data_IF_917279832770
#
_entry.id   IF_917279832770
#
_cell.length_a   1.000
_cell.length_b   1.000
_cell.length_c   1.000
_cell.angle_alpha   90.00
_cell.angle_beta   90.00
_cell.angle_gamma   90.00
#
_symmetry.space_group_name_H-M   'P 1'
#
loop_
_entity.id
_entity.type
_entity.pdbx_description
1 polymer ?
#
# COMPACT_ATOMS: atom_id res chain seq x y z
N UNK A 1 -1.19 10.98 -2.80
CA UNK A 1 -0.73 9.83 -1.68
C UNK A 1 -0.75 10.58 -0.10
N UNK A 2 -0.49 12.17 -0.33
CA UNK A 2 -0.15 13.13 0.62
C UNK A 2 -1.48 12.99 1.35
N UNK A 3 -2.59 13.28 0.94
CA UNK A 3 -3.97 13.60 1.44
C UNK A 3 -5.08 12.64 0.49
N UNK A 4 -6.34 12.42 1.05
CA UNK A 4 -7.35 11.94 0.70
C UNK A 4 -7.83 11.02 1.73
N UNK A 5 -9.30 10.84 2.21
CA UNK A 5 -10.36 10.40 3.04
C UNK A 5 -9.67 8.66 3.27
N UNK A 6 -8.86 8.28 2.51
CA UNK A 6 -8.65 6.79 2.24
C UNK A 6 -7.39 6.73 4.01
N UNK A 7 -6.24 8.00 4.02
CA UNK A 7 -5.51 8.25 4.48
C UNK A 7 -6.37 8.60 6.37
N UNK A 8 -6.81 9.52 6.12
CA UNK A 8 -7.33 9.93 7.40
C UNK A 8 -8.48 8.53 8.02
N UNK A 9 -8.61 7.44 7.02
CA UNK A 9 -9.92 6.39 7.84
C UNK A 9 -8.70 5.62 8.10
N UNK A 10 -7.70 5.37 7.91
CA UNK A 10 -6.15 4.25 8.56
C UNK A 10 -5.70 5.16 9.78
N UNK A 11 -5.92 6.32 9.57
CA UNK A 11 -5.40 7.00 10.78
C UNK A 11 -6.00 6.82 11.84
N UNK A 12 -7.64 6.96 11.56
CA UNK A 12 -8.71 7.34 12.54
C UNK A 12 -9.01 5.36 13.25
N UNK A 13 -8.53 4.40 12.65
CA UNK A 13 -8.26 3.01 12.43
C UNK A 13 -7.23 3.09 13.93
N UNK A 14 -6.29 3.50 14.04
CA UNK A 14 -5.30 3.74 14.68
C UNK A 14 -5.15 4.26 15.75
N UNK A 15 -6.30 5.27 15.95
CA UNK A 15 -6.72 6.06 17.11
C UNK A 15 -6.75 6.22 18.43
N UNK A 16 -7.17 4.83 18.47
CA UNK A 16 -7.26 4.29 19.90
C UNK A 16 -5.55 3.57 20.64
N UNK A 17 -4.71 3.35 19.82
CA UNK A 17 -3.38 2.91 20.35
C UNK A 17 -2.98 4.12 21.05
N UNK A 18 -1.97 3.58 22.32
CA UNK A 18 -0.55 4.04 22.59
C UNK A 18 0.61 4.06 21.66
N UNK A 19 0.65 2.76 21.26
CA UNK A 19 2.08 2.63 20.49
C UNK A 19 1.34 1.97 18.98
N UNK A 20 1.49 2.93 17.83
CA UNK A 20 1.65 2.57 16.32
C UNK A 20 3.02 2.39 15.59
N UNK A 21 3.03 1.27 14.65
CA UNK A 21 4.09 1.57 13.22
C UNK A 21 3.33 1.66 12.02
N UNK A 22 4.21 1.92 11.52
CA UNK A 22 3.71 2.77 10.08
C UNK A 22 5.08 1.87 9.18
N UNK A 23 4.17 0.79 8.69
CA UNK A 23 5.07 0.01 7.94
C UNK A 23 5.66 0.12 6.44
N UNK A 24 6.81 0.33 5.80
CA UNK A 24 7.18 0.75 4.29
C UNK A 24 6.54 2.14 4.64
N UNK A 25 6.66 2.81 5.47
CA UNK A 25 6.15 4.64 5.73
C UNK A 25 6.96 4.95 4.85
N UNK A 26 7.53 5.01 3.66
CA UNK A 26 8.17 6.06 2.60
C UNK A 26 7.75 7.48 2.99
N UNK A 27 7.64 8.22 3.13
CA UNK A 27 7.74 9.92 3.31
C UNK A 27 7.47 9.79 4.57
N UNK A 28 6.78 9.25 5.29
CA UNK A 28 5.90 9.42 6.57
C UNK A 28 4.62 9.85 6.30
N UNK A 29 3.73 9.97 5.32
CA UNK A 29 2.44 11.05 5.63
C UNK A 29 1.47 9.90 6.54
N UNK A 30 1.56 8.54 6.89
CA UNK A 30 0.68 7.59 7.39
C UNK A 30 0.97 8.19 8.53
N UNK A 31 2.52 7.72 8.99
CA UNK A 31 3.13 7.88 10.48
C UNK A 31 2.79 9.60 11.00
N UNK A 32 2.22 10.34 10.15
CA UNK A 32 2.07 11.48 10.52
C UNK A 32 0.71 12.00 10.72
N UNK A 33 -0.10 11.08 10.21
CA UNK A 33 -1.95 11.63 10.12
C UNK A 33 -1.70 10.57 11.33
N UNK A 34 -1.61 9.24 11.58
CA UNK A 34 -2.09 8.11 12.64
C UNK A 34 -1.51 9.31 14.20
N UNK A 35 0.30 10.21 14.26
CA UNK A 35 0.36 11.02 15.31
C UNK A 35 -0.47 11.94 15.86
N UNK A 36 -1.17 12.58 14.87
CA UNK A 36 -2.15 13.42 14.23
C UNK A 36 -3.56 13.58 14.55
N UNK A 37 -3.45 12.01 14.83
CA UNK A 37 -4.89 11.41 15.51
C UNK A 37 -5.40 10.90 16.65
N UNK A 38 -3.89 11.50 17.14
CA UNK A 38 -3.80 10.92 18.68
C UNK A 38 -2.65 9.53 19.27
N UNK A 39 -2.54 9.21 18.47
CA UNK A 39 -1.57 8.12 18.90
C UNK A 39 -0.07 8.77 19.83
N UNK A 40 0.52 8.14 20.86
CA UNK A 40 1.57 8.76 21.59
C UNK A 40 2.52 8.33 21.03
N UNK A 41 2.55 7.32 20.70
CA UNK A 41 4.35 6.63 20.23
C UNK A 41 3.69 6.17 18.73
N UNK A 42 4.49 6.92 17.46
CA UNK A 42 4.35 6.50 16.31
C UNK A 42 6.02 5.85 15.41
N UNK A 43 5.78 4.95 15.36
CA UNK A 43 7.35 4.04 14.80
C UNK A 43 7.12 4.36 12.77
N UNK A 44 8.01 5.07 12.13
CA UNK A 44 7.56 4.60 10.66
C UNK A 44 9.06 3.95 10.57
N UNK A 45 8.96 2.69 9.95
CA UNK A 45 9.67 1.63 9.43
C UNK A 45 9.78 1.86 7.95
N UNK A 46 11.02 1.95 7.83
CA UNK A 46 11.05 1.25 6.08
C UNK A 46 12.54 0.50 6.22
N UNK A 47 12.37 -0.03 5.10
CA UNK A 47 14.05 -1.11 4.59
C UNK A 47 14.67 0.33 4.35
N UNK A 48 14.42 1.30 3.23
CA UNK A 48 15.36 2.18 3.08
C UNK A 48 15.60 3.21 4.17
N UNK A 49 17.05 3.70 4.35
CA UNK A 49 17.43 4.36 5.48
C UNK A 49 17.52 6.37 5.05
N UNK A 50 17.00 5.84 4.05
CA UNK A 50 16.76 7.78 3.91
C UNK A 50 15.26 7.81 3.40
N UNK A 51 14.59 6.66 3.24
CA UNK A 51 13.13 6.72 3.77
C UNK A 51 12.63 7.35 5.36
N UNK A 52 13.25 6.20 6.10
CA UNK A 52 12.91 6.82 7.39
C UNK A 52 13.65 8.14 8.02
N UNK A 53 14.36 8.41 7.63
CA UNK A 53 15.50 9.92 7.66
C UNK A 53 14.52 10.87 7.21
N UNK A 54 13.80 10.59 6.02
CA UNK A 54 12.66 11.64 5.56
C UNK A 54 11.35 11.77 6.43
N UNK A 55 10.91 10.62 7.07
CA UNK A 55 9.73 10.46 7.83
C UNK A 55 9.98 11.28 9.00
N UNK A 56 11.40 10.43 9.64
CA UNK A 56 11.26 11.72 11.02
C UNK A 56 11.56 12.61 10.69
N UNK A 57 12.36 13.59 9.69
CA UNK A 57 12.39 15.44 9.38
C UNK A 57 11.14 15.41 9.08
N UNK A 58 10.24 15.02 8.30
CA UNK A 58 8.82 15.57 8.18
C UNK A 58 8.11 15.70 8.78
N UNK A 59 7.70 14.56 9.67
CA UNK A 59 7.06 14.05 10.84
C UNK A 59 7.40 14.80 12.43
N UNK A 60 7.54 15.50 13.04
CA UNK A 60 7.98 15.96 14.15
C UNK A 60 7.41 15.11 15.42
N UNK A 61 7.67 14.06 16.26
CA UNK A 61 7.42 13.52 17.44
C UNK A 61 7.02 11.74 16.56
N UNK A 62 7.56 11.64 15.18
CA UNK A 62 7.30 10.20 14.96
C UNK A 62 9.28 10.00 15.16
N UNK A 63 8.95 7.91 15.89
CA UNK A 63 10.53 7.59 15.92
C UNK A 63 10.86 7.05 14.13
N UNK A 64 12.04 6.41 14.28
CA UNK A 64 12.57 5.85 12.87
C UNK A 64 12.91 4.76 13.06
N UNK A 65 12.61 3.66 12.56
CA UNK A 65 13.39 2.03 12.15
C UNK A 65 13.62 1.93 11.29
N UNK A 66 15.20 1.44 10.92
CA UNK A 66 15.34 0.73 9.42
C UNK A 66 14.60 -0.48 9.81
N UNK A 67 13.57 -1.43 8.69
CA UNK A 67 13.31 -2.63 9.09
C UNK A 67 12.85 -3.21 7.70
N UNK A 68 13.02 -4.11 7.70
CA UNK A 68 12.40 -5.20 6.51
C UNK A 68 10.79 -5.56 7.26
N UNK A 69 9.75 -5.00 6.20
CA UNK A 69 8.31 -5.55 6.67
C UNK A 69 8.08 -6.93 7.02
N UNK A 70 9.07 -7.73 6.12
CA UNK A 70 8.83 -9.33 6.31
C UNK A 70 9.96 -10.14 7.54
N UNK A 71 10.26 -8.88 8.21
CA UNK A 71 11.32 -9.03 9.50
C UNK A 71 11.23 -7.54 10.46
N UNK A 72 10.05 -7.26 11.06
CA UNK A 72 10.50 -6.24 11.55
C UNK A 72 11.13 -6.70 13.33
N UNK A 73 11.70 -5.40 13.52
CA UNK A 73 12.83 -5.19 14.68
C UNK A 73 12.02 -5.21 15.79
N UNK A 74 11.14 -5.46 16.10
CA UNK A 74 10.20 -5.44 17.45
C UNK A 74 10.02 -6.48 18.23
N UNK A 75 9.34 -6.71 19.32
CA UNK A 75 9.19 -7.89 19.84
C UNK A 75 7.83 -8.57 19.68
N UNK A 76 7.51 -9.60 19.80
CA UNK A 76 6.00 -10.05 19.88
C UNK A 76 5.03 -9.02 21.18
N UNK A 77 4.04 -8.66 20.30
CA UNK A 77 2.80 -8.23 21.28
C UNK A 77 3.39 -6.90 21.93
N UNK A 78 3.75 -5.93 20.94
CA UNK A 78 4.92 -4.42 21.29
C UNK A 78 4.76 -3.59 21.02
N UNK A 79 3.34 -3.50 19.54
CA UNK A 79 2.38 -2.67 19.52
C UNK A 79 1.09 -2.80 19.51
N UNK A 80 0.40 -1.91 20.06
CA UNK A 80 -1.11 -1.84 19.52
C UNK A 80 -1.94 -1.78 18.29
N UNK A 81 -1.10 -1.25 17.69
CA UNK A 81 -1.50 -0.74 16.03
C UNK A 81 -0.71 -1.05 14.99
N UNK A 82 -0.70 -1.54 14.10
CA UNK A 82 0.00 -1.24 12.68
C UNK A 82 -0.72 -0.93 11.53
N UNK A 83 -0.18 0.30 10.82
CA UNK A 83 -0.38 0.14 9.53
C UNK A 83 0.55 -0.14 8.21
N UNK A 84 -0.02 -0.71 6.93
CA UNK A 84 1.07 -0.10 6.19
C UNK A 84 -0.33 -0.13 4.72
N UNK A 85 0.66 1.23 3.77
CA UNK A 85 -0.24 1.87 2.94
C UNK A 85 0.28 2.29 1.66
N UNK A 86 -0.41 1.33 0.78
CA UNK A 86 0.26 1.44 -1.06
C UNK A 86 2.15 1.04 -0.54
N UNK A 87 2.31 -0.20 -0.09
CA UNK A 87 3.33 -0.18 -0.13
C UNK A 87 3.78 -1.92 -0.46
N UNK A 88 2.48 -2.50 -0.14
CA UNK A 88 3.05 -4.28 0.29
C UNK A 88 2.75 -5.50 -1.25
N UNK A 89 2.26 -4.17 -2.57
CA UNK A 89 3.02 -4.44 -3.76
C UNK A 89 4.44 -4.66 -3.97
N UNK A 90 4.83 -4.38 -3.20
CA UNK A 90 6.73 -4.45 -3.29
C UNK A 90 7.33 -5.59 -2.53
N UNK A 91 6.48 -6.43 -1.83
CA UNK A 91 6.81 -7.38 -0.74
C UNK A 91 6.73 -8.50 -1.69
N UNK A 92 8.25 -9.27 -1.25
CA UNK A 92 8.34 -10.65 -2.38
C UNK A 92 7.59 -12.02 -1.40
N UNK A 93 7.25 -11.57 0.23
CA UNK A 93 6.37 -12.25 0.36
C UNK A 93 5.35 -12.23 0.99
N UNK A 94 4.15 -11.38 0.70
CA UNK A 94 3.03 -11.22 1.54
C UNK A 94 2.30 -12.05 3.04
N UNK A 95 2.36 -13.14 2.71
CA UNK A 95 2.36 -14.01 4.15
C UNK A 95 2.85 -13.84 4.91
N UNK A 96 4.16 -13.83 4.78
CA UNK A 96 5.71 -13.50 5.39
C UNK A 96 5.45 -12.14 6.25
N UNK A 97 5.26 -11.17 5.57
CA UNK A 97 4.86 -10.15 5.95
C UNK A 97 3.27 -9.65 7.06
N UNK A 98 2.43 -10.24 6.54
CA UNK A 98 1.33 -10.52 7.16
C UNK A 98 1.24 -11.19 8.95
N UNK A 99 2.16 -12.58 8.41
CA UNK A 99 2.63 -13.18 9.81
C UNK A 99 3.64 -11.99 10.81
N UNK A 100 4.28 -11.29 10.39
CA UNK A 100 5.54 -10.40 10.96
C UNK A 100 4.64 -9.48 11.69
N UNK A 101 3.32 -8.27 11.02
CA UNK A 101 2.17 -7.91 11.92
C UNK A 101 1.25 -8.66 12.44
N UNK A 102 1.36 -9.86 12.33
CA UNK A 102 0.89 -11.11 13.72
C UNK A 102 1.22 -10.70 14.78
N UNK A 103 2.75 -10.85 14.29
CA UNK A 103 3.41 -11.24 15.86
C UNK A 103 4.00 -10.38 16.28
N UNK A 104 4.12 -8.54 15.96
CA UNK A 104 3.86 -7.76 16.68
C UNK A 104 3.42 -6.58 17.31
N UNK A 105 1.76 -7.00 16.78
CA UNK A 105 0.55 -6.08 16.91
C UNK A 105 -0.05 -7.14 18.30
N UNK A 106 -0.37 -6.35 19.40
CA UNK A 106 -1.07 -7.15 20.67
C UNK A 106 -2.04 -7.92 20.17
N UNK A 107 -2.52 -8.85 21.03
CA UNK A 107 -3.99 -9.21 21.11
C UNK A 107 -5.44 -8.14 21.08
N UNK A 108 -5.91 -8.26 20.74
CA UNK A 108 -6.71 -6.84 20.68
C UNK A 108 -6.44 -5.73 19.88
N UNK A 109 -5.24 -5.68 19.42
CA UNK A 109 -4.67 -4.46 18.80
C UNK A 109 -5.44 -4.41 17.09
N UNK A 110 -5.42 -3.21 16.07
CA UNK A 110 -5.52 -3.10 15.52
C UNK A 110 -4.71 -3.29 13.81
N UNK A 111 -4.72 -4.06 12.68
CA UNK A 111 -4.06 -3.92 12.16
C UNK A 111 -4.62 -3.16 10.91
N UNK A 112 -4.07 -1.59 10.26
CA UNK A 112 -4.93 -0.81 9.25
C UNK A 112 -4.45 -1.03 8.15
N UNK A 113 -4.84 -1.11 7.20
CA UNK A 113 -4.31 -1.76 5.40
C UNK A 113 -4.73 -1.40 4.19
N UNK A 114 -4.19 -0.85 3.66
CA UNK A 114 -4.69 -0.32 2.29
C UNK A 114 -3.32 -0.77 1.13
N UNK A 115 -3.69 -1.27 -0.01
CA UNK A 115 -2.55 -1.36 -1.16
C UNK A 115 -3.82 -1.50 -2.14
N UNK A 116 -3.00 -1.19 -3.55
CA UNK A 116 -3.59 -1.78 -4.75
C UNK A 116 -3.93 -3.17 -5.12
N UNK A 117 -5.20 -3.50 -5.71
CA UNK A 117 -5.59 -5.11 -5.81
C UNK A 117 -5.74 -5.17 -7.24
N UNK A 118 -5.10 -6.68 -7.78
CA UNK A 118 -5.84 -7.18 -8.81
C UNK A 118 -6.86 -7.24 -9.09
N UNK A 119 -7.44 -7.56 -10.47
CA UNK A 119 -8.86 -8.15 -10.82
C UNK A 119 -8.72 -9.33 -10.29
N UNK A 120 -9.71 -10.62 -9.79
CA UNK A 120 -10.01 -11.91 -9.83
C UNK A 120 -10.03 -12.14 -11.64
N UNK A 121 -9.90 -11.71 -12.71
CA UNK A 121 -9.86 -12.19 -13.85
C UNK A 121 -7.78 -12.55 -13.71
N UNK A 122 -7.46 -13.55 -14.41
CA UNK A 122 -6.41 -13.81 -14.61
C UNK A 122 -5.94 -12.68 -15.61
N UNK A 123 -6.36 -12.55 -16.78
CA UNK A 123 -5.64 -11.76 -17.69
C UNK A 123 -5.82 -10.45 -17.73
N UNK A 124 -6.45 -9.89 -17.22
CA UNK A 124 -6.41 -8.51 -16.21
C UNK A 124 -5.31 -8.68 -15.22
N UNK A 125 -5.82 -9.36 -14.10
CA UNK A 125 -4.57 -9.18 -13.39
C UNK A 125 -3.27 -9.22 -13.76
N UNK A 126 -2.91 -9.84 -14.73
CA UNK A 126 -1.22 -10.12 -15.46
C UNK A 126 -1.53 -9.19 -16.18
N UNK A 127 -2.47 -8.53 -17.19
CA UNK A 127 -2.46 -7.07 -17.83
C UNK A 127 -1.40 -6.03 -16.20
N UNK A 128 -2.93 -6.11 -15.68
CA UNK A 128 -2.20 -4.55 -14.57
C UNK A 128 -0.95 -5.15 -14.11
N UNK A 129 -0.87 -6.46 -13.46
CA UNK A 129 0.99 -6.78 -12.84
C UNK A 129 2.08 -5.93 -13.74
N UNK A 130 1.73 -6.28 -15.39
CA UNK A 130 2.82 -5.70 -16.25
C UNK A 130 2.79 -4.52 -16.76
N UNK A 131 1.84 -3.84 -16.63
CA UNK A 131 1.68 -2.59 -16.71
C UNK A 131 2.88 -1.88 -15.64
N UNK A 132 2.22 -1.91 -14.40
CA UNK A 132 2.81 -1.79 -13.14
C UNK A 132 4.43 -1.85 -12.79
N UNK A 133 5.04 -3.14 -13.85
CA UNK A 133 6.29 -3.70 -13.67
C UNK A 133 7.09 -2.94 -14.50
N UNK A 134 6.71 -2.41 -15.67
CA UNK A 134 6.77 -1.71 -16.63
C UNK A 134 6.87 -0.30 -16.40
N UNK A 135 6.67 0.08 -15.54
CA UNK A 135 6.87 1.45 -15.08
C UNK A 135 7.95 1.50 -14.04
N UNK A 136 7.40 0.49 -13.15
CA UNK A 136 8.28 0.54 -12.13
C UNK A 136 9.02 -1.11 -12.00
N UNK A 137 10.30 -0.82 -11.82
CA UNK A 137 11.43 -2.43 -11.10
C UNK A 137 10.90 -3.03 -10.25
N UNK A 138 10.63 -2.20 -8.96
CA UNK A 138 10.36 -2.42 -7.38
C UNK A 138 8.93 -3.19 -7.14
N UNK A 139 8.24 -3.16 -8.33
CA UNK A 139 6.73 -3.64 -8.67
C UNK A 139 6.86 -4.89 -8.28
N UNK A 140 6.51 -6.08 -7.09
CA UNK A 140 6.66 -7.18 -7.47
C UNK A 140 5.10 -8.08 -7.85
N UNK A 141 4.33 -7.69 -6.62
CA UNK A 141 2.76 -7.71 -7.76
C UNK A 141 1.86 -6.62 -6.56
N UNK A 142 0.45 -6.67 -7.73
CA UNK A 142 -0.34 -6.42 -6.39
C UNK A 142 -1.53 -7.80 -6.84
N UNK A 143 -2.00 -8.33 -5.30
CA UNK A 143 -2.82 -9.34 -5.35
C UNK A 143 -4.33 -9.25 -5.71
N UNK A 144 -4.53 -10.27 -5.57
CA UNK A 144 -6.37 -10.01 -5.25
C UNK A 144 -7.52 -9.78 -3.78
N UNK A 145 -7.99 -9.58 -3.83
CA UNK A 145 -8.89 -8.89 -2.20
C UNK A 145 -8.61 -10.16 -1.62
N UNK A 146 -9.30 -11.54 -2.55
CA UNK A 146 -9.26 -12.99 -1.89
C UNK A 146 -8.11 -13.05 -1.06
N UNK A 147 -6.85 -12.94 -1.61
CA UNK A 147 -5.37 -13.27 -1.20
C UNK A 147 -5.19 -12.42 0.31
N UNK A 148 -5.53 -11.21 -0.44
CA UNK A 148 -4.88 -9.99 1.39
C UNK A 148 -5.85 -10.80 2.44
N UNK A 149 -7.48 -11.50 2.03
CA UNK A 149 -8.15 -11.74 3.41
C UNK A 149 -7.87 -12.92 3.88
N UNK A 150 -6.80 -13.45 2.66
CA UNK A 150 -6.82 -15.14 3.15
C UNK A 150 -5.85 -15.28 4.05
N UNK A 151 -4.60 -14.48 3.62
CA UNK A 151 -3.28 -13.96 4.58
C UNK A 151 -3.89 -13.63 5.78
N UNK A 152 -4.46 -12.40 6.17
CA UNK A 152 -4.99 -11.70 7.36
C UNK A 152 -5.77 -12.84 8.11
N UNK A 153 -6.56 -13.61 8.18
CA UNK A 153 -7.19 -14.82 8.36
C UNK A 153 -6.57 -15.80 9.00
N UNK A 154 -5.61 -15.87 7.77
CA UNK A 154 -4.45 -17.19 8.32
C UNK A 154 -3.70 -16.73 9.40
N UNK A 155 -3.54 -15.78 9.30
CA UNK A 155 -2.39 -14.94 10.60
C UNK A 155 -3.26 -15.00 11.89
N UNK A 156 -4.28 -14.96 11.98
CA UNK A 156 -5.12 -15.13 13.27
C UNK A 156 -6.01 -13.84 13.30
N UNK A 157 -6.28 -12.69 11.94
CA UNK A 157 -6.61 -11.33 12.00
C UNK A 157 -8.19 -11.68 11.85
N UNK A 158 -9.22 -10.99 13.07
CA UNK A 158 -10.44 -10.90 12.34
C UNK A 158 -10.51 -9.64 11.75
N UNK A 159 -11.25 -9.58 10.31
CA UNK A 159 -11.53 -8.30 9.74
C UNK A 159 -12.85 -8.12 10.39
N UNK A 160 -12.47 -6.86 10.63
CA UNK A 160 -13.72 -5.96 11.01
C UNK A 160 -14.25 -5.08 9.89
N UNK A 161 -13.63 -4.82 8.85
CA UNK A 161 -14.07 -3.40 7.70
C UNK A 161 -13.22 -3.95 6.16
N UNK A 162 -13.84 -4.11 5.53
CA UNK A 162 -13.29 -4.11 4.29
C UNK A 162 -13.78 -3.30 3.25
N UNK A 163 -13.23 -2.63 2.50
CA UNK A 163 -14.03 -1.47 1.61
C UNK A 163 -12.64 -1.89 0.35
N UNK A 164 -13.10 -1.56 -1.22
CA UNK A 164 -12.65 -1.85 -2.20
C UNK A 164 -13.17 -0.18 -2.97
N UNK A 165 -12.09 0.69 -2.94
CA UNK A 165 -12.40 1.86 -3.14
C UNK A 165 -11.56 2.02 -4.80
N UNK A 166 -11.99 3.35 -5.68
CA UNK A 166 -11.33 3.10 -6.99
C UNK A 166 -10.75 4.43 -7.24
N UNK A 167 -9.49 4.59 -7.46
CA UNK A 167 -8.81 5.66 -7.93
C UNK A 167 -8.23 6.11 -9.58
N UNK A 168 -9.21 7.03 -9.71
CA UNK A 168 -8.88 7.64 -10.89
C UNK A 168 -6.82 8.32 -10.86
N UNK A 169 -6.46 7.81 -11.99
CA UNK A 169 -5.20 8.65 -11.74
C UNK A 169 -4.53 8.97 -13.51
N UNK A 170 -4.45 10.42 -13.39
CA UNK A 170 -3.43 11.35 -14.54
C UNK A 170 -2.28 10.33 -14.68
N UNK A 171 -2.75 10.28 -16.10
CA UNK A 171 -1.55 8.96 -16.87
C UNK A 171 -0.02 9.13 -16.55
N UNK A 172 0.10 10.48 -16.93
CA UNK A 172 1.53 11.45 -16.97
C UNK A 172 1.90 11.69 -15.66
N UNK A 173 1.25 12.33 -14.67
CA UNK A 173 1.30 12.18 -13.08
C UNK A 173 1.91 11.18 -12.82
N UNK A 174 0.82 9.36 -13.07
CA UNK A 174 1.36 8.44 -12.58
C UNK A 174 2.49 7.69 -13.22
N UNK A 175 3.08 8.36 -14.33
CA UNK A 175 4.53 8.00 -14.73
C UNK A 175 5.50 9.03 -14.22
N UNK A 176 5.25 10.08 -13.98
CA UNK A 176 5.75 11.01 -13.31
C UNK A 176 6.45 10.76 -12.00
N UNK A 177 5.37 10.19 -11.22
CA UNK A 177 5.85 9.46 -9.21
C UNK A 177 6.77 8.70 -9.15
N UNK A 178 6.97 7.85 -10.53
CA UNK A 178 8.44 7.09 -10.23
C UNK A 178 9.61 7.37 -11.39
N UNK A 179 10.05 8.18 -11.45
CA UNK A 179 10.57 9.00 -12.80
C UNK A 179 10.91 7.99 -14.11
N UNK A 180 9.92 7.82 -14.25
CA UNK A 180 9.84 6.76 -15.29
C UNK A 180 10.85 6.96 -16.72
N UNK A 181 11.37 6.06 -17.11
CA UNK A 181 12.56 6.38 -18.02
C UNK A 181 11.99 6.94 -19.72
N UNK A 182 12.12 7.39 -20.33
CA UNK A 182 11.71 6.88 -22.25
C UNK A 182 11.30 5.91 -22.63
N UNK A 183 12.03 4.76 -22.08
CA UNK A 183 12.04 3.77 -22.25
C UNK A 183 10.96 2.93 -21.92
N UNK A 184 10.67 3.06 -20.34
CA UNK A 184 9.54 2.25 -19.73
C UNK A 184 8.61 3.30 -20.07
N UNK A 185 8.23 4.64 -20.11
CA UNK A 185 6.93 4.85 -20.77
C UNK A 185 6.77 4.40 -22.05
N UNK A 186 7.46 4.43 -22.88
CA UNK A 186 7.24 3.33 -24.41
C UNK A 186 6.45 2.11 -23.92
N UNK A 187 7.37 1.14 -23.40
CA UNK A 187 6.90 0.43 -23.04
C UNK A 187 5.47 -0.03 -22.24
N UNK A 188 5.05 1.11 -21.53
CA UNK A 188 3.99 1.18 -20.53
C UNK A 188 2.90 1.35 -21.68
N UNK A 189 3.42 2.35 -22.68
CA UNK A 189 2.45 2.87 -23.69
C UNK A 189 1.85 1.38 -24.83
N UNK A 190 3.30 0.96 -24.86
CA UNK A 190 2.99 -0.40 -25.92
C UNK A 190 1.57 -1.37 -25.37
N UNK A 191 1.69 -1.26 -24.22
CA UNK A 191 0.65 -2.47 -23.36
C UNK A 191 -0.68 -1.71 -22.94
N UNK A 192 -0.97 -0.48 -23.54
CA UNK A 192 -2.21 -0.13 -23.46
C UNK A 192 -2.70 0.20 -25.06
N UNK A 193 -1.90 0.13 -25.77
CA UNK A 193 -2.28 -0.16 -27.25
C UNK A 193 -2.88 -1.44 -27.72
N UNK A 194 -2.68 -2.79 -26.93
CA UNK A 194 -3.29 -3.70 -27.19
C UNK A 194 -3.50 -4.74 -25.65
N UNK A 195 -4.34 -3.94 -25.34
CA UNK A 195 -4.52 -4.59 -23.89
C UNK A 195 -5.98 -5.87 -24.49
N UNK A 196 -5.56 -6.65 -23.07
CA UNK A 196 -6.61 -7.75 -23.43
C UNK A 196 -8.28 -7.28 -23.02
N UNK A 197 -9.22 -8.30 -23.49
CA UNK A 197 -10.52 -7.70 -23.67
C UNK A 197 -11.22 -7.73 -22.32
N UNK A 198 -12.07 -6.33 -22.24
CA UNK A 198 -12.10 -5.81 -20.73
C UNK A 198 -11.26 -4.82 -20.39
N UNK A 199 -10.07 -4.72 -20.06
CA UNK A 199 -8.89 -3.97 -19.40
C UNK A 199 -9.60 -2.20 -19.57
N UNK A 200 -10.00 -1.72 -20.53
CA UNK A 200 -10.39 -0.85 -20.61
C UNK A 200 -11.88 -0.60 -19.79
N UNK A 201 -12.75 -1.64 -19.75
CA UNK A 201 -13.78 -0.86 -18.92
C UNK A 201 -13.32 -1.66 -17.30
N UNK A 202 -12.50 -2.46 -17.16
CA UNK A 202 -12.50 -2.90 -15.77
C UNK A 202 -11.29 -1.54 -15.18
N UNK A 203 -10.32 -1.22 -16.11
CA UNK A 203 -9.24 -0.05 -15.05
C UNK A 203 -10.07 1.32 -15.79
N UNK A 204 -11.22 1.44 -16.24
CA UNK A 204 -11.95 3.07 -16.22
C UNK A 204 -10.97 3.45 -17.22
N UNK A 205 -10.19 3.11 -18.66
CA UNK A 205 -9.54 3.66 -19.13
C UNK A 205 -10.28 4.80 -20.34
N UNK A 206 -9.42 6.23 -20.02
CA UNK A 206 -10.06 7.09 -21.44
C UNK A 206 -8.73 7.12 -21.97
N UNK A 207 -8.86 7.75 -23.55
CA UNK A 207 -8.19 7.95 -24.40
C UNK A 207 -8.56 9.39 -24.81
N UNK A 208 -7.37 10.19 -25.08
CA UNK A 208 -7.40 10.97 -26.37
C UNK A 208 -6.48 11.24 -27.47
N UNK A 209 -6.20 11.99 -28.17
CA UNK A 209 -5.32 12.23 -29.65
C UNK A 209 -4.05 11.44 -29.46
N UNK A 210 -3.48 11.78 -28.03
CA UNK A 210 -2.26 11.29 -27.96
C UNK A 210 -1.86 9.96 -26.94
N UNK A 211 -3.37 9.44 -26.47
CA UNK A 211 -2.85 8.39 -26.00
C UNK A 211 -3.52 7.65 -24.86
N UNK A 212 -3.14 7.11 -24.13
CA UNK A 212 -4.02 7.06 -22.78
C UNK A 212 -4.00 8.51 -22.00
N UNK A 213 -4.93 8.80 -21.68
CA UNK A 213 -5.43 9.92 -20.66
C UNK A 213 -5.37 10.02 -19.04
N UNK A 214 -6.12 8.63 -18.96
CA UNK A 214 -6.37 8.39 -17.68
C UNK A 214 -6.95 7.13 -17.89
N UNK A 215 -6.70 6.40 -16.29
CA UNK A 215 -7.05 5.04 -15.54
C UNK A 215 -7.41 5.14 -14.63
N UNK A 216 -7.81 3.93 -13.81
CA UNK A 216 -8.13 3.72 -12.43
C UNK A 216 -8.11 2.73 -12.00
N UNK A 217 -7.19 2.47 -10.72
CA UNK A 217 -6.64 1.63 -10.12
C UNK A 217 -8.06 1.24 -8.97
N UNK A 218 -7.80 0.07 -8.39
CA UNK A 218 -8.88 -0.06 -7.34
C UNK A 218 -7.65 -0.40 -6.04
N UNK A 219 -8.31 -0.50 -5.02
CA UNK A 219 -7.29 -0.46 -3.61
C UNK A 219 -8.40 -0.90 -2.57
N UNK A 220 -8.09 -1.74 -1.92
CA UNK A 220 -8.31 -2.39 -0.81
C UNK A 220 -8.11 -2.00 0.67
N UNK A 221 -9.04 -1.47 1.33
CA UNK A 221 -8.89 -0.98 2.62
C UNK A 221 -9.23 -1.63 3.95
N UNK A 222 -8.84 -2.12 4.23
CA UNK A 222 -9.13 -2.97 5.60
C UNK A 222 -8.38 -2.75 7.12
N UNK A 223 -9.44 -2.94 8.16
CA UNK A 223 -9.08 -2.48 9.52
C UNK A 223 -9.52 -4.18 10.32
N UNK A 224 -8.49 -4.81 10.64
CA UNK A 224 -8.45 -5.94 11.20
C UNK A 224 -8.15 -6.02 12.44
N UNK A 225 -8.27 -7.12 13.48
CA UNK A 225 -8.25 -6.70 15.18
C UNK A 225 -7.63 -8.29 15.27
N UNK A 226 -6.12 -8.36 15.70
CA UNK A 226 -5.52 -9.53 16.08
C UNK A 226 -6.37 -10.46 16.94
#
# INVERSE_FOLDING_TARGET
HREGDDLDRLATWCSDADRAVDIATGAGHTAEAILGAGVDRVVAADAAPEMVATAVASAPGVEGAVADAERLPFTEDSVDAAACRIAAHHFPDPAAFVAEVARVVEPGGTFAFEDNVAPDDDRLDEFLNTVERRRDPTHVRSHTVTDWLTWLENAGFTIETTDVITKSLDYEEWLGNVDASAERRRRVAAAFEDPPDGAAEAFSVTTGDDGVESFANRKLLVRATR
#
